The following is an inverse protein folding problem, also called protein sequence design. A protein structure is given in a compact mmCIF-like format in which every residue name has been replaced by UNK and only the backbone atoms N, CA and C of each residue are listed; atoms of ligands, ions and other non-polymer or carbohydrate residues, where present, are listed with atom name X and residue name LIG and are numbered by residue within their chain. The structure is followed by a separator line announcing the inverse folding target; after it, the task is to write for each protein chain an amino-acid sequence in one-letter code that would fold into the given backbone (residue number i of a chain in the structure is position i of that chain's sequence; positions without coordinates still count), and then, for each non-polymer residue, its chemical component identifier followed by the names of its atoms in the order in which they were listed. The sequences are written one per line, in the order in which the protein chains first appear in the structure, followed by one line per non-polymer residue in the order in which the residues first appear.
data_IF_136390669126
#
_entry.id   IF_136390669126
#
_cell.length_a   1.000
_cell.length_b   1.000
_cell.length_c   1.000
_cell.angle_alpha   90.00
_cell.angle_beta   90.00
_cell.angle_gamma   90.00
#
_symmetry.space_group_name_H-M   'P 1'
#
loop_
_entity.id
_entity.type
_entity.pdbx_description
1 polymer ?
#
# COMPACT_ATOMS: atom_id res chain seq x y z
N UNK A 1 -6.86 19.52 15.27
CA UNK A 1 -8.01 18.34 14.83
C UNK A 1 -7.02 17.35 14.08
N UNK A 2 -7.96 16.29 15.15
CA UNK A 2 -7.34 14.71 14.34
C UNK A 2 -8.38 14.39 13.74
N UNK A 3 -7.37 14.14 12.48
CA UNK A 3 -8.51 13.60 11.20
C UNK A 3 -8.77 11.87 11.50
N UNK A 4 -10.42 11.53 11.51
CA UNK A 4 -10.49 10.36 11.16
C UNK A 4 -10.31 9.67 10.31
N UNK A 5 -9.74 8.23 10.26
CA UNK A 5 -9.60 7.09 9.30
C UNK A 5 -9.91 6.02 9.45
N UNK A 6 -10.46 5.48 8.90
CA UNK A 6 -10.43 3.69 8.74
C UNK A 6 -9.32 2.98 8.33
N UNK A 7 -8.76 1.93 8.64
CA UNK A 7 -7.97 1.51 8.21
C UNK A 7 -7.75 -0.06 8.25
N UNK A 8 -7.91 -0.83 6.94
CA UNK A 8 -7.90 -2.84 7.09
C UNK A 8 -6.42 -2.75 6.54
N UNK A 9 -6.56 -3.62 6.83
CA UNK A 9 -4.76 -4.49 6.73
C UNK A 9 -5.06 -6.25 6.35
N UNK A 10 -4.92 -6.52 5.43
CA UNK A 10 -5.39 -7.90 4.89
C UNK A 10 -3.85 -8.19 4.95
N UNK A 11 -3.84 -8.96 5.30
CA UNK A 11 -2.24 -10.08 4.92
C UNK A 11 -2.22 -11.15 4.50
N UNK A 12 -2.18 -11.15 3.04
CA UNK A 12 -2.53 -12.36 2.06
C UNK A 12 -1.50 -12.90 1.67
N UNK A 13 -0.66 -12.21 1.92
CA UNK A 13 1.12 -12.67 1.46
C UNK A 13 1.42 -13.80 2.60
N UNK A 14 2.30 -14.92 1.91
CA UNK A 14 2.50 -15.87 2.83
C UNK A 14 4.48 -15.06 3.91
N UNK A 15 4.77 -13.94 3.18
CA UNK A 15 6.25 -13.44 3.93
C UNK A 15 5.79 -12.91 5.30
N UNK A 16 6.65 -13.64 5.94
CA UNK A 16 6.89 -13.52 7.49
C UNK A 16 7.16 -11.89 8.19
N UNK A 17 7.99 -11.56 7.25
CA UNK A 17 8.93 -9.94 7.78
C UNK A 17 8.12 -8.57 6.78
N UNK A 18 7.06 -8.87 7.54
CA UNK A 18 6.09 -7.71 7.07
C UNK A 18 5.80 -6.60 7.93
N UNK A 19 5.63 -5.47 8.04
CA UNK A 19 5.03 -4.24 9.30
C UNK A 19 3.46 -4.86 9.56
N UNK A 20 3.50 -4.48 10.85
CA UNK A 20 2.80 -4.73 11.70
C UNK A 20 1.58 -3.53 11.41
N UNK A 21 0.40 -3.75 11.94
CA UNK A 21 -1.38 -2.98 11.74
C UNK A 21 -0.56 -1.35 12.27
N UNK A 22 -0.29 -1.51 13.92
CA UNK A 22 0.19 -0.18 14.10
C UNK A 22 1.11 0.47 13.36
N UNK A 23 2.32 -0.05 12.22
CA UNK A 23 2.96 0.55 11.87
C UNK A 23 2.69 1.20 10.77
N UNK A 24 1.38 0.59 9.73
CA UNK A 24 0.85 0.95 9.24
C UNK A 24 0.17 1.81 9.02
N UNK A 25 -0.81 2.09 10.10
CA UNK A 25 -1.55 2.72 10.77
C UNK A 25 -0.68 3.97 11.02
N UNK A 26 0.65 4.38 11.53
CA UNK A 26 1.37 5.17 12.17
C UNK A 26 1.38 6.11 10.64
N UNK A 27 2.15 5.89 9.18
CA UNK A 27 2.59 5.69 7.88
C UNK A 27 0.97 6.64 7.33
N UNK A 28 -0.19 5.56 7.10
CA UNK A 28 -1.06 6.53 6.87
C UNK A 28 -1.45 7.81 7.40
N UNK A 29 -1.35 7.61 8.58
CA UNK A 29 -1.72 8.60 9.70
C UNK A 29 -1.33 9.95 9.36
N UNK A 30 0.50 9.95 9.14
CA UNK A 30 1.20 10.55 8.79
C UNK A 30 1.04 11.18 7.71
N UNK A 31 0.35 10.47 6.48
CA UNK A 31 0.53 11.08 4.77
C UNK A 31 -0.94 11.52 4.77
N UNK A 32 -2.40 11.07 5.47
CA UNK A 32 -3.30 11.76 5.26
C UNK A 32 -3.69 13.13 5.55
N UNK A 33 -4.16 13.40 5.01
CA UNK A 33 -4.58 15.12 5.23
C UNK A 33 -6.41 15.40 5.25
N UNK A 34 -6.88 14.13 5.21
CA UNK A 34 -8.20 14.39 5.20
C UNK A 34 -9.17 13.10 5.14
N UNK A 35 -10.66 12.81 6.17
CA UNK A 35 -10.90 11.37 6.19
C UNK A 35 -10.82 10.66 5.46
N UNK A 36 -10.53 9.53 5.77
CA UNK A 36 -10.49 8.28 4.47
C UNK A 36 -10.84 7.17 5.26
N UNK A 37 -11.45 5.84 3.98
CA UNK A 37 -11.49 4.55 4.31
C UNK A 37 -10.51 4.44 3.50
N UNK A 38 -9.17 3.68 4.31
CA UNK A 38 -8.57 3.09 3.24
C UNK A 38 -8.50 1.19 3.92
N UNK A 39 -8.23 0.46 2.58
CA UNK A 39 -8.01 -0.76 3.00
C UNK A 39 -6.58 -1.53 2.41
N UNK A 40 -5.62 -1.82 2.72
CA UNK A 40 -4.06 -2.14 2.57
C UNK A 40 -3.93 -3.59 2.82
N UNK A 41 -4.20 -4.26 1.39
CA UNK A 41 -3.54 -5.75 1.21
C UNK A 41 -2.15 -5.92 1.04
N UNK A 42 -1.78 -6.74 1.26
CA UNK A 42 -0.10 -7.34 0.86
C UNK A 42 -0.65 -8.70 0.65
N UNK A 43 0.03 -8.85 -0.62
CA UNK A 43 -0.01 -10.10 -1.59
C UNK A 43 1.35 -10.58 -2.18
N UNK A 44 1.32 -11.76 -2.56
CA UNK A 44 2.31 -12.93 -2.80
C UNK A 44 2.38 -12.34 -4.61
N UNK A 45 3.23 -12.90 -5.32
CA UNK A 45 4.09 -12.56 -6.96
C UNK A 45 2.56 -12.81 -7.44
N UNK A 46 1.87 -13.70 -7.52
CA UNK A 46 0.67 -14.47 -8.09
C UNK A 46 -0.19 -13.31 -8.15
N UNK A 47 -0.93 -13.02 -6.99
CA UNK A 47 -2.22 -12.11 -6.95
C UNK A 47 -1.64 -10.53 -7.14
N UNK A 48 -0.68 -10.31 -7.40
CA UNK A 48 0.13 -9.17 -7.63
C UNK A 48 0.63 -8.57 -8.71
N UNK A 49 0.78 -10.63 -9.94
CA UNK A 49 0.53 -9.90 -11.49
C UNK A 49 -0.90 -9.93 -11.82
N UNK A 50 -1.31 -10.54 -11.34
CA UNK A 50 -3.23 -10.79 -11.86
C UNK A 50 -3.46 -9.39 -11.83
N UNK A 51 -3.21 -8.65 -10.74
CA UNK A 51 -3.89 -7.30 -10.52
C UNK A 51 -3.37 -6.27 -11.22
N UNK A 52 -1.77 -6.39 -11.23
CA UNK A 52 -1.51 -6.20 -12.67
C UNK A 52 -1.94 -5.19 -13.87
N UNK A 53 -1.65 -6.96 -14.32
CA UNK A 53 -2.30 -7.36 -15.52
C UNK A 53 -3.59 -6.89 -15.91
N UNK A 54 -4.54 -6.93 -14.67
CA UNK A 54 -5.81 -6.81 -15.21
C UNK A 54 -6.83 -5.28 -15.20
N UNK A 55 -5.83 -4.20 -14.03
CA UNK A 55 -5.97 -3.11 -14.35
C UNK A 55 -4.60 -2.08 -14.66
N UNK A 56 -3.75 -2.04 -15.10
CA UNK A 56 -2.59 -1.69 -16.14
C UNK A 56 -1.87 -2.61 -17.32
N UNK A 57 -2.64 -3.20 -17.19
CA UNK A 57 -2.07 -4.45 -18.51
C UNK A 57 -0.36 -4.68 -18.46
N UNK A 58 -0.04 -4.67 -17.63
CA UNK A 58 1.51 -5.50 -17.42
C UNK A 58 1.55 -6.88 -16.68
N UNK A 59 2.34 -7.76 -17.58
CA UNK A 59 2.47 -9.09 -17.19
C UNK A 59 3.71 -9.30 -16.10
N UNK A 60 3.78 -8.67 -15.06
CA UNK A 60 4.53 -8.76 -14.03
C UNK A 60 4.25 -8.30 -12.90
N UNK A 61 4.63 -8.88 -11.57
CA UNK A 61 3.91 -8.00 -10.39
C UNK A 61 4.75 -6.57 -9.76
N UNK A 62 4.27 -5.61 -9.72
CA UNK A 62 4.82 -4.82 -9.09
C UNK A 62 4.79 -4.16 -7.70
N UNK A 63 5.61 -3.56 -7.53
CA UNK A 63 5.45 -3.16 -5.97
C UNK A 63 4.43 -2.74 -5.18
N UNK A 64 3.94 -1.73 -5.50
CA UNK A 64 2.83 -1.48 -5.10
C UNK A 64 1.96 -0.76 -6.43
N UNK A 65 0.70 -0.68 -6.33
CA UNK A 65 -0.85 -0.22 -6.77
C UNK A 65 -1.92 0.54 -5.91
N UNK A 66 -2.12 1.18 -6.53
CA UNK A 66 -3.22 1.83 -5.63
C UNK A 66 -4.65 2.47 -6.51
N UNK A 67 -5.49 2.26 -5.74
CA UNK A 67 -7.12 2.56 -6.93
C UNK A 67 -7.86 3.22 -5.80
N UNK A 68 -8.46 4.28 -6.53
CA UNK A 68 -8.98 5.59 -5.88
C UNK A 68 -10.38 5.39 -6.52
N UNK A 69 -11.46 5.84 -5.81
CA UNK A 69 -12.77 5.63 -5.94
C UNK A 69 -13.15 7.27 -6.15
N UNK A 70 -13.42 7.72 -7.08
CA UNK A 70 -13.61 9.58 -7.39
C UNK A 70 -14.96 9.68 -6.67
N UNK A 71 -15.11 10.99 -6.51
CA UNK A 71 -16.33 11.41 -5.96
C UNK A 71 -17.07 10.96 -4.58
N UNK A 72 -16.51 10.48 -4.59
CA UNK A 72 -16.66 9.70 -2.90
C UNK A 72 -16.15 10.00 -1.66
N UNK A 73 -17.19 11.11 -0.54
CA UNK A 73 -16.57 11.17 0.44
C UNK A 73 -16.96 10.06 1.86
N UNK A 74 -16.22 9.78 2.68
CA UNK A 74 -14.91 10.25 2.92
C UNK A 74 -14.22 9.43 1.78
N UNK A 75 -12.74 10.18 1.68
CA UNK A 75 -11.94 9.74 0.56
C UNK A 75 -11.72 8.02 0.69
N UNK A 76 -12.01 7.26 -0.10
CA UNK A 76 -11.84 6.00 -0.32
C UNK A 76 -11.14 5.26 -0.88
N UNK A 77 -9.59 4.42 -0.63
CA UNK A 77 -9.06 3.74 -2.00
C UNK A 77 -8.48 2.47 -1.02
N UNK A 78 -7.58 2.25 -2.48
CA UNK A 78 -7.12 1.07 -1.91
C UNK A 78 -5.74 0.78 -1.96
N UNK A 79 -4.78 0.36 -1.49
CA UNK A 79 -3.46 0.16 -1.85
C UNK A 79 -3.00 -1.51 -1.36
N UNK A 80 -2.75 -1.93 -2.72
CA UNK A 80 -2.27 -3.06 -2.69
C UNK A 80 -0.11 -3.27 -3.14
N UNK A 81 0.10 -4.15 -2.14
CA UNK A 81 1.80 -4.00 -2.16
C UNK A 81 2.08 -5.79 -2.03
N UNK A 82 3.13 -5.48 -3.17
CA UNK A 82 3.69 -7.23 -3.38
C UNK A 82 4.76 -7.52 -2.47
N UNK A 83 4.42 -7.97 -1.45
CA UNK A 83 5.91 -8.31 -0.56
C UNK A 83 6.76 -8.82 -1.06
N UNK A 84 6.72 -9.37 -1.47
CA UNK A 84 8.20 -10.09 -2.00
C UNK A 84 8.94 -9.21 -3.08
N UNK A 85 8.24 -8.75 -3.87
CA UNK A 85 8.48 -7.45 -4.72
C UNK A 85 9.00 -6.27 -3.89
N UNK A 86 8.88 -5.82 -2.97
CA UNK A 86 8.60 -4.72 -1.76
C UNK A 86 10.07 -5.52 -1.24
N UNK A 87 10.49 -6.72 -0.77
CA UNK A 87 11.43 -7.34 -0.26
C UNK A 87 12.97 -6.96 -1.20
N UNK A 88 12.58 -7.83 -2.05
CA UNK A 88 14.05 -7.67 -3.52
C UNK A 88 13.73 -6.28 -3.57
N UNK A 89 13.10 -5.52 -3.94
CA UNK A 89 14.28 -3.92 -4.15
C UNK A 89 14.07 -3.06 -2.91
N UNK A 90 13.92 -3.69 -1.66
CA UNK A 90 14.73 -3.49 -0.44
C UNK A 90 16.29 -3.55 -0.66
N UNK A 91 16.34 -4.81 -0.94
CA UNK A 91 17.77 -5.60 -1.14
C UNK A 91 18.53 -5.20 -2.10
N UNK A 92 18.26 -5.00 -3.26
CA UNK A 92 18.41 -4.14 -4.57
C UNK A 92 19.44 -3.09 -4.28
N UNK A 93 18.62 -1.98 -3.54
CA UNK A 93 18.91 -1.04 -3.36
C UNK A 93 19.42 -0.45 -1.80
N UNK A 94 19.88 -2.01 -1.07
CA UNK A 94 20.45 -1.46 0.27
C UNK A 94 19.60 -0.25 1.32
N UNK A 95 18.67 -0.78 1.33
CA UNK A 95 17.34 0.01 2.44
C UNK A 95 16.90 -0.67 3.67
N UNK A 96 16.58 -0.71 4.34
CA UNK A 96 16.30 -1.07 5.46
C UNK A 96 14.69 -1.79 4.95
N UNK A 97 14.04 -3.09 4.97
CA UNK A 97 12.89 -3.54 4.61
C UNK A 97 11.62 -2.27 5.31
N UNK A 98 11.91 -2.05 6.80
CA UNK A 98 10.87 -1.47 7.12
C UNK A 98 10.51 -0.02 6.38
N UNK A 99 11.68 0.71 5.93
CA UNK A 99 11.83 1.91 5.22
C UNK A 99 11.51 1.97 3.82
N UNK A 100 11.33 0.77 3.29
CA UNK A 100 11.09 0.80 1.93
C UNK A 100 9.37 0.54 2.19
N UNK A 101 8.84 -0.27 2.89
CA UNK A 101 7.63 -0.24 3.23
C UNK A 101 6.96 1.06 3.35
N UNK A 102 7.48 2.15 4.33
CA UNK A 102 7.10 3.30 4.82
C UNK A 102 7.09 3.81 3.99
N UNK A 103 7.99 4.46 2.90
CA UNK A 103 8.00 4.77 1.55
C UNK A 103 6.73 5.05 0.68
N UNK A 104 6.56 3.31 0.53
CA UNK A 104 5.96 3.01 -0.60
C UNK A 104 4.46 3.39 0.28
N UNK A 105 4.14 3.20 1.37
CA UNK A 105 3.03 3.42 2.17
C UNK A 105 2.36 4.64 2.03
N UNK A 106 3.52 5.34 2.37
CA UNK A 106 3.44 7.14 2.23
C UNK A 106 2.90 7.63 0.81
N UNK A 107 3.38 7.26 -0.30
CA UNK A 107 3.56 7.45 -1.22
C UNK A 107 2.39 7.31 -1.74
N UNK A 108 1.62 5.93 -1.83
CA UNK A 108 0.58 5.22 -2.37
C UNK A 108 -0.34 6.26 -1.32
N UNK A 109 -0.72 6.71 -0.54
CA UNK A 109 -1.98 7.47 0.51
C UNK A 109 -1.45 8.63 -0.56
N UNK A 110 -0.31 9.15 -0.42
CA UNK A 110 -0.03 10.60 -1.01
C UNK A 110 -0.99 10.89 -2.82
N UNK A 111 -0.32 9.28 -3.13
CA UNK A 111 -0.99 9.50 -4.75
C UNK A 111 -2.56 9.19 -4.32
N UNK A 112 -3.11 8.90 -3.35
CA UNK A 112 -4.95 8.80 -3.65
C UNK A 112 -5.14 10.05 -3.32
N UNK A 113 -4.46 10.67 -2.86
CA UNK A 113 -4.95 12.25 -2.43
C UNK A 113 -4.44 13.21 -3.66
N UNK A 114 -4.16 12.91 -4.55
CA UNK A 114 -4.43 13.65 -5.84
C UNK A 114 -2.78 13.95 -5.91
N UNK A 115 -1.43 13.41 -5.43
CA UNK A 115 -0.25 14.11 -5.20
C UNK A 115 0.78 13.46 -6.36
#
# INVERSE_FOLDING_TARGET
MEKTFKLIVQYVSSSIDVPTRPQFRRWVKAALMQEAEIVLRLVDEIEGRELNQQFRHKNYATNVLTFGYDDIQPLTGDIVLCAPVVCKEAQQQNKPLLAHYAHLTVHGILHLQGY
#
